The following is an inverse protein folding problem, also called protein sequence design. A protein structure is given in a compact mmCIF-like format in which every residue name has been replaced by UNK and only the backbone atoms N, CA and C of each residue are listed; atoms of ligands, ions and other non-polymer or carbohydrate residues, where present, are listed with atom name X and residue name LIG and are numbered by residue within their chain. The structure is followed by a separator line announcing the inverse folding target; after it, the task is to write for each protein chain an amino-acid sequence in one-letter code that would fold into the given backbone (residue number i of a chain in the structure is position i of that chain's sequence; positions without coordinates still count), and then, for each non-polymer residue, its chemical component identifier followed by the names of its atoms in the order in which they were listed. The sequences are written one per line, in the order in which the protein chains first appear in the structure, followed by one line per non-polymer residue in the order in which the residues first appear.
data_IF_067581874142
#
_entry.id   IF_067581874142
#
_cell.length_a   1.000
_cell.length_b   1.000
_cell.length_c   1.000
_cell.angle_alpha   90.00
_cell.angle_beta   90.00
_cell.angle_gamma   90.00
#
_symmetry.space_group_name_H-M   'P 1'
#
loop_
_entity.id
_entity.type
_entity.pdbx_description
1 polymer ?
#
# COMPACT_ATOMS: atom_id res chain seq x y z
N UNK A 1 -14.47 30.28 -12.11
CA UNK A 1 -13.07 29.89 -12.28
C UNK A 1 -12.50 28.48 -12.33
N UNK A 2 -11.70 27.86 -12.35
CA UNK A 2 -11.19 26.79 -12.59
C UNK A 2 -9.63 26.88 -12.25
N UNK A 3 -9.06 25.96 -11.61
CA UNK A 3 -7.50 25.02 -11.34
C UNK A 3 -7.32 23.81 -11.90
N UNK A 4 -6.63 24.03 -13.09
CA UNK A 4 -6.42 22.86 -13.47
C UNK A 4 -4.86 22.48 -13.47
N UNK A 5 -4.72 21.53 -12.56
CA UNK A 5 -3.16 20.89 -11.52
C UNK A 5 -2.96 19.33 -12.26
N UNK A 6 -1.51 19.28 -12.24
CA UNK A 6 -1.13 18.40 -12.24
C UNK A 6 0.90 18.38 -11.65
N UNK A 7 0.92 17.27 -11.08
CA UNK A 7 1.72 16.95 -10.27
C UNK A 7 2.85 15.77 -10.95
N UNK A 8 3.85 16.32 -10.30
CA UNK A 8 4.94 14.83 -10.41
C UNK A 8 5.58 14.90 -9.13
N UNK A 9 5.77 13.14 -8.74
CA UNK A 9 5.81 12.97 -7.34
C UNK A 9 6.79 11.99 -7.37
N UNK A 10 7.59 11.79 -5.58
CA UNK A 10 8.79 10.49 -5.31
C UNK A 10 7.68 9.25 -5.26
N UNK A 11 6.56 8.98 -5.55
CA UNK A 11 6.09 7.74 -5.81
C UNK A 11 4.26 7.84 -5.87
N UNK A 12 3.60 6.58 -5.02
CA UNK A 12 1.97 6.71 -5.38
C UNK A 12 1.17 7.08 -4.53
N UNK A 13 2.01 7.46 -3.39
CA UNK A 13 0.89 8.40 -2.20
C UNK A 13 1.39 9.21 -1.67
N UNK A 14 0.42 10.35 -0.82
CA UNK A 14 0.60 11.61 -0.12
C UNK A 14 1.88 10.93 1.48
N UNK A 15 1.64 9.90 2.02
CA UNK A 15 1.80 9.99 3.17
C UNK A 15 2.93 9.46 3.57
N UNK A 16 4.11 9.07 2.54
CA UNK A 16 5.16 8.86 2.44
C UNK A 16 5.90 9.14 1.61
N UNK A 17 5.34 9.80 0.20
CA UNK A 17 5.69 10.52 -0.98
C UNK A 17 5.67 12.21 -1.10
N UNK A 18 6.64 12.87 -1.46
CA UNK A 18 6.57 14.43 -1.67
C UNK A 18 6.00 14.77 -3.28
N UNK A 19 6.17 16.06 -3.20
CA UNK A 19 6.10 16.56 -4.80
C UNK A 19 7.28 17.25 -5.42
N UNK A 20 7.28 16.86 -6.62
CA UNK A 20 8.59 17.25 -7.35
C UNK A 20 8.66 18.22 -8.58
N UNK A 21 7.66 18.26 -8.79
CA UNK A 21 7.37 19.15 -10.61
C UNK A 21 5.29 19.20 -9.32
N UNK A 22 5.22 20.74 -9.86
CA UNK A 22 3.89 21.17 -10.15
C UNK A 22 3.19 22.26 -11.39
N UNK A 23 2.12 21.85 -11.97
CA UNK A 23 1.89 22.34 -13.17
C UNK A 23 0.56 23.17 -12.67
N UNK A 24 -0.15 24.23 -13.05
CA UNK A 24 -1.14 24.87 -12.56
C UNK A 24 -1.75 25.58 -13.79
N UNK A 25 -2.71 25.26 -14.45
CA UNK A 25 -3.73 26.60 -15.64
C UNK A 25 -4.62 26.77 -15.05
N UNK A 26 -4.97 28.05 -15.05
CA UNK A 26 -6.44 28.68 -14.54
C UNK A 26 -6.81 28.82 -16.10
N UNK A 27 -8.13 28.42 -15.73
CA UNK A 27 -9.37 28.22 -16.96
C UNK A 27 -10.99 29.24 -16.17
N UNK A 28 -11.13 29.79 -17.21
CA UNK A 28 -12.39 30.76 -17.09
C UNK A 28 -13.41 29.79 -16.93
N UNK A 29 -13.75 28.75 -18.07
CA UNK A 29 -14.74 28.15 -18.30
C UNK A 29 -14.50 27.81 -20.08
N UNK A 30 -14.30 29.45 -21.09
CA UNK A 30 -13.46 28.94 -21.68
C UNK A 30 -12.26 29.30 -22.67
N UNK A 31 -11.67 29.93 -21.88
CA UNK A 31 -10.18 29.70 -22.02
C UNK A 31 -8.75 29.79 -20.46
N UNK A 32 -7.87 29.73 -20.90
CA UNK A 32 -6.92 29.48 -20.12
C UNK A 32 -6.60 31.27 -20.08
N UNK A 33 -6.14 31.50 -19.02
CA UNK A 33 -6.01 32.80 -18.86
C UNK A 33 -5.10 32.90 -17.85
N UNK A 34 -4.09 31.81 -16.85
CA UNK A 34 -3.09 31.49 -16.54
C UNK A 34 -2.19 30.53 -16.50
N UNK A 35 -0.91 30.85 -16.16
CA UNK A 35 -0.27 29.40 -16.40
C UNK A 35 0.85 29.42 -15.33
N UNK A 36 1.13 28.88 -14.19
CA UNK A 36 2.01 28.71 -13.35
C UNK A 36 2.67 26.95 -13.38
N UNK A 37 4.13 27.08 -13.05
CA UNK A 37 4.90 25.66 -13.29
C UNK A 37 6.24 25.96 -12.44
N UNK A 38 6.75 24.85 -11.75
CA UNK A 38 8.09 24.66 -11.50
C UNK A 38 8.37 23.10 -11.13
N UNK A 39 9.48 22.78 -10.99
CA UNK A 39 9.84 21.84 -10.42
C UNK A 39 9.81 22.30 -8.99
N UNK A 40 10.17 21.50 -7.88
CA UNK A 40 9.89 21.50 -6.51
C UNK A 40 11.43 20.35 -5.91
N UNK A 41 12.09 20.71 -4.93
CA UNK A 41 12.31 19.58 -4.12
C UNK A 41 12.12 19.15 -2.94
N UNK A 42 12.04 17.66 -3.18
CA UNK A 42 11.00 17.03 -2.17
C UNK A 42 11.89 16.54 -1.22
N UNK A 43 13.00 16.93 -0.70
CA UNK A 43 13.82 17.17 0.13
C UNK A 43 14.36 15.88 0.76
N UNK A 44 14.73 15.07 -0.80
CA UNK A 44 15.06 13.93 -0.85
C UNK A 44 15.32 12.81 -1.94
N UNK A 45 15.88 11.78 -1.82
CA UNK A 45 16.24 11.46 -3.10
C UNK A 45 15.06 10.59 -4.12
N UNK A 46 15.09 10.90 -5.25
CA UNK A 46 14.05 10.52 -6.21
C UNK A 46 14.59 9.18 -6.50
N UNK A 47 13.47 7.98 -6.54
CA UNK A 47 14.11 6.77 -7.10
C UNK A 47 14.03 6.49 -8.51
N UNK A 48 15.13 6.15 -8.71
CA UNK A 48 15.74 6.10 -10.75
C UNK A 48 14.16 5.22 -11.32
N UNK A 49 13.79 4.08 -10.92
CA UNK A 49 12.06 4.28 -11.36
C UNK A 49 11.16 4.99 -11.95
N UNK A 50 11.25 6.11 -10.71
CA UNK A 50 10.38 7.36 -10.66
C UNK A 50 11.28 8.49 -12.03
N UNK A 51 12.31 8.36 -12.19
CA UNK A 51 13.17 9.23 -12.65
C UNK A 51 12.81 8.67 -14.60
N UNK A 52 13.01 7.12 -13.92
CA UNK A 52 12.60 6.74 -15.64
C UNK A 52 11.55 6.81 -15.96
N UNK A 53 10.25 7.71 -15.51
CA UNK A 53 8.76 7.67 -15.47
C UNK A 53 8.63 9.02 -16.21
N UNK A 54 9.38 9.98 -15.52
CA UNK A 54 9.45 11.45 -15.36
C UNK A 54 10.05 11.98 -16.03
N UNK A 55 11.58 11.46 -16.53
CA UNK A 55 12.51 12.51 -16.40
C UNK A 55 13.05 13.06 -15.59
N UNK A 56 12.63 13.27 -14.39
CA UNK A 56 12.86 14.01 -12.96
C UNK A 56 14.02 13.54 -12.08
N UNK A 57 15.10 13.86 -12.49
CA UNK A 57 16.45 13.50 -12.24
C UNK A 57 16.53 14.45 -10.29
N UNK A 58 17.29 13.48 -9.15
CA UNK A 58 17.54 14.40 -8.07
C UNK A 58 18.19 15.42 -8.08
N UNK A 59 19.00 15.48 -9.50
CA UNK A 59 20.26 16.96 -9.13
C UNK A 59 19.12 17.80 -10.17
N UNK A 60 17.88 17.60 -10.86
CA UNK A 60 17.08 18.61 -11.44
C UNK A 60 16.44 19.71 -10.54
N UNK A 61 16.24 18.92 -9.27
CA UNK A 61 15.10 19.78 -8.19
C UNK A 61 16.11 19.92 -7.30
N UNK A 62 17.57 19.68 -6.88
CA UNK A 62 18.74 20.06 -5.90
C UNK A 62 18.01 21.31 -5.22
N UNK A 63 17.96 22.12 -6.65
CA UNK A 63 18.54 23.67 -6.52
C UNK A 63 17.25 24.44 -6.87
N UNK A 64 16.22 23.46 -7.19
CA UNK A 64 14.58 23.89 -6.90
C UNK A 64 14.08 24.26 -5.47
N UNK A 65 12.70 25.29 -5.18
CA UNK A 65 12.41 25.68 -4.53
C UNK A 65 12.15 24.47 -3.47
N UNK A 66 11.86 24.49 -2.30
CA UNK A 66 11.15 23.56 -1.32
C UNK A 66 9.76 23.72 -1.43
N UNK A 67 8.74 22.96 -0.95
CA UNK A 67 7.02 23.20 -1.43
C UNK A 67 6.86 24.21 -0.49
N UNK A 68 7.38 24.44 1.10
CA UNK A 68 7.23 25.44 1.99
C UNK A 68 7.27 26.88 1.49
N UNK A 69 8.43 27.02 0.37
CA UNK A 69 8.74 28.22 0.06
C UNK A 69 7.85 29.15 -1.28
N UNK A 70 7.26 27.79 -1.57
CA UNK A 70 6.13 28.50 -2.51
C UNK A 70 5.02 27.55 -2.05
N UNK A 71 4.77 27.81 -0.49
CA UNK A 71 3.36 27.02 -0.31
C UNK A 71 2.11 28.45 -0.57
N UNK A 72 3.00 29.44 -0.29
CA UNK A 72 1.83 30.66 0.39
C UNK A 72 1.10 30.88 -1.59
N UNK A 73 2.23 30.95 -2.60
CA UNK A 73 2.02 31.11 -4.07
C UNK A 73 1.08 30.16 -4.40
N UNK A 74 1.62 28.92 -4.30
CA UNK A 74 0.22 28.05 -4.86
C UNK A 74 -0.87 27.59 -4.15
N UNK A 75 -1.44 28.22 -2.86
CA UNK A 75 -2.23 28.35 -2.13
C UNK A 75 -3.06 29.81 -2.80
N UNK A 76 -2.58 30.93 -3.16
CA UNK A 76 -3.13 31.88 -3.49
C UNK A 76 -3.65 32.09 -4.96
N UNK A 77 -2.49 30.59 -5.62
CA UNK A 77 -3.16 30.04 -7.36
C UNK A 77 -4.67 29.65 -6.91
N UNK A 78 -4.28 28.56 -5.95
CA UNK A 78 -6.00 27.80 -6.06
C UNK A 78 -6.54 28.14 -4.86
N UNK A 79 -6.88 29.27 -4.38
CA UNK A 79 -8.00 29.88 -3.52
C UNK A 79 -8.82 30.52 -4.10
N UNK A 80 -9.89 30.03 -3.38
CA UNK A 80 -11.54 30.34 -4.08
C UNK A 80 -11.41 29.70 -5.87
N UNK A 81 -10.96 28.99 -6.17
CA UNK A 81 -11.29 28.02 -7.57
C UNK A 81 -11.65 26.67 -7.22
N UNK A 82 -12.13 26.16 -8.07
CA UNK A 82 -12.63 24.61 -8.61
C UNK A 82 -11.40 24.25 -8.77
N UNK A 83 -10.66 22.77 -7.82
CA UNK A 83 -9.28 22.32 -8.08
C UNK A 83 -10.26 21.19 -9.16
N UNK A 84 -9.09 21.20 -10.52
CA UNK A 84 -9.81 20.01 -11.60
C UNK A 84 -8.30 19.38 -11.73
N UNK A 85 -8.39 17.98 -12.39
CA UNK A 85 -6.93 17.25 -12.08
C UNK A 85 -7.46 15.77 -12.79
N UNK A 86 -6.84 15.31 -13.50
CA UNK A 86 -6.80 13.92 -14.09
C UNK A 86 -6.81 12.59 -13.37
N UNK A 87 -7.70 12.62 -12.40
CA UNK A 87 -7.58 11.85 -11.59
C UNK A 87 -7.02 12.78 -10.40
N UNK A 88 -7.63 13.65 -10.00
CA UNK A 88 -7.91 14.52 -9.26
C UNK A 88 -7.91 13.78 -7.54
N UNK A 89 -8.25 12.93 -7.13
CA UNK A 89 -7.69 12.33 -5.76
C UNK A 89 -6.32 12.36 -5.50
N UNK A 90 -5.74 12.00 -6.26
CA UNK A 90 -4.36 11.65 -6.47
C UNK A 90 -3.51 13.46 -6.06
N UNK A 91 -3.95 13.89 -7.06
CA UNK A 91 -3.15 15.30 -6.72
C UNK A 91 -3.48 16.03 -5.30
N UNK A 92 -5.02 15.84 -5.65
CA UNK A 92 -5.29 16.76 -4.24
C UNK A 92 -4.73 16.38 -2.88
N UNK A 93 -4.92 14.49 -2.64
CA UNK A 93 -3.87 14.60 -1.75
C UNK A 93 -2.62 14.70 -0.99
N UNK A 94 -1.81 15.03 -2.32
CA UNK A 94 -0.17 15.12 -2.05
C UNK A 94 -0.36 17.27 -1.76
N UNK A 95 -1.11 17.68 -2.33
CA UNK A 95 -1.48 19.00 -1.90
C UNK A 95 -1.66 19.31 -0.83
N UNK A 96 -2.89 18.56 -0.67
CA UNK A 96 -3.12 18.87 0.99
C UNK A 96 -2.35 18.44 1.94
N UNK A 97 -1.49 17.12 1.97
CA UNK A 97 -0.64 17.26 2.72
C UNK A 97 0.63 17.80 2.52
N UNK A 98 1.52 18.55 1.52
CA UNK A 98 1.86 19.79 1.76
C UNK A 98 1.69 20.88 2.42
N UNK A 99 0.64 21.19 1.78
CA UNK A 99 -0.43 22.57 2.44
C UNK A 99 -0.35 22.08 4.41
N UNK A 100 -0.96 20.87 4.64
CA UNK A 100 -0.49 21.12 6.09
C UNK A 100 0.73 20.59 6.60
N UNK A 101 1.57 20.39 6.16
CA UNK A 101 3.00 20.42 6.29
C UNK A 101 3.72 21.65 6.86
N UNK A 102 3.35 22.39 5.75
CA UNK A 102 3.33 24.35 5.37
C UNK A 102 2.20 24.70 6.69
N UNK A 103 1.90 24.38 7.23
CA UNK A 103 0.66 24.81 8.65
C UNK A 103 -0.32 25.62 7.94
N UNK A 104 -0.49 25.26 6.18
CA UNK A 104 -2.01 26.12 5.51
C UNK A 104 -2.99 24.91 5.91
N UNK A 105 -4.47 25.56 6.16
CA UNK A 105 -5.52 24.44 6.04
C UNK A 105 -5.96 24.42 5.06
N UNK A 106 -5.81 24.05 3.85
CA UNK A 106 -6.34 23.84 2.42
C UNK A 106 -7.44 22.90 2.18
N UNK A 107 -8.43 23.80 1.49
CA UNK A 107 -9.80 22.57 1.05
C UNK A 107 -10.19 23.85 -0.30
N UNK A 108 -10.70 22.68 -1.18
CA UNK A 108 -11.20 23.44 -2.62
C UNK A 108 -12.17 22.28 -3.06
N UNK A 109 -13.03 22.91 -4.19
CA UNK A 109 -14.31 22.34 -4.66
C UNK A 109 -13.54 21.12 -5.79
N UNK A 110 -13.37 20.16 -5.89
CA UNK A 110 -12.60 19.01 -6.69
C UNK A 110 -13.57 18.40 -7.98
N UNK A 111 -13.32 18.54 -9.35
CA UNK A 111 -13.94 17.80 -10.12
C UNK A 111 -12.91 16.92 -10.71
N UNK A 112 -13.10 15.60 -11.10
CA UNK A 112 -11.96 14.86 -11.89
C UNK A 112 -12.46 14.42 -12.67
N UNK A 113 -11.88 14.89 -14.15
CA UNK A 113 -11.84 14.67 -15.36
C UNK A 113 -12.40 13.25 -15.96
N UNK A 114 -11.49 12.34 -15.41
CA UNK A 114 -11.71 10.68 -15.41
C UNK A 114 -13.22 10.56 -14.90
N UNK A 115 -13.73 10.89 -14.19
CA UNK A 115 -15.58 10.57 -13.79
C UNK A 115 -16.13 11.30 -14.44
N UNK A 116 -15.94 13.09 -15.20
CA UNK A 116 -16.26 13.44 -15.64
C UNK A 116 -17.25 12.95 -16.80
N UNK A 117 -15.69 12.49 -17.49
CA UNK A 117 -15.41 11.72 -18.87
C UNK A 117 -16.49 10.55 -18.84
N UNK A 118 -16.38 9.62 -17.90
CA UNK A 118 -17.22 8.33 -17.96
C UNK A 118 -19.01 9.26 -17.97
N UNK A 119 -19.08 10.32 -17.46
CA UNK A 119 -20.37 10.24 -17.60
C UNK A 119 -21.07 11.09 -19.27
N UNK A 120 -19.95 11.79 -19.08
CA UNK A 120 -19.97 12.82 -20.36
C UNK A 120 -19.82 12.28 -21.74
N UNK A 121 -18.81 10.90 -21.76
CA UNK A 121 -18.55 10.42 -22.81
C UNK A 121 -18.38 8.62 -22.43
N UNK A 122 -19.75 7.93 -22.14
CA UNK A 122 -19.51 6.75 -22.01
C UNK A 122 -18.82 6.10 -23.25
N UNK A 123 -19.05 4.70 -22.85
CA UNK A 123 -18.38 3.48 -23.71
C UNK A 123 -16.88 3.55 -23.86
N UNK A 124 -15.85 4.37 -23.59
CA UNK A 124 -14.58 3.98 -23.71
C UNK A 124 -14.14 2.72 -22.88
N UNK A 125 -12.81 1.61 -23.45
CA UNK A 125 -12.52 0.88 -23.20
C UNK A 125 -11.24 1.15 -21.35
N UNK A 126 -10.84 2.41 -21.99
CA UNK A 126 -9.84 2.98 -20.94
C UNK A 126 -10.10 4.74 -20.59
N UNK A 127 -9.80 5.30 -19.52
CA UNK A 127 -9.77 6.51 -19.51
C UNK A 127 -8.72 7.37 -18.96
N UNK A 128 -7.56 6.78 -19.05
CA UNK A 128 -6.33 6.97 -18.47
C UNK A 128 -6.03 8.24 -19.75
N UNK A 129 -5.28 8.70 -18.82
CA UNK A 129 -4.95 10.59 -19.95
C UNK A 129 -4.09 10.85 -21.30
N UNK A 130 -3.70 9.08 -21.44
CA UNK A 130 -2.95 9.14 -22.64
C UNK A 130 -4.15 8.52 -23.57
N UNK A 131 -5.38 7.33 -22.88
CA UNK A 131 -6.13 6.75 -24.11
C UNK A 131 -7.13 7.68 -24.48
N UNK A 132 -7.45 8.38 -22.98
CA UNK A 132 -8.65 9.34 -23.36
C UNK A 132 -7.90 10.44 -24.60
N UNK A 133 -6.89 11.16 -24.15
CA UNK A 133 -6.50 11.96 -24.70
C UNK A 133 -6.47 11.21 -26.96
N UNK A 134 -6.11 10.62 -26.97
CA UNK A 134 -5.95 9.52 -28.30
C UNK A 134 -7.50 9.81 -28.62
N UNK A 135 -8.52 9.34 -28.07
CA UNK A 135 -9.82 8.77 -28.55
C UNK A 135 -10.25 10.15 -28.56
N UNK A 136 -9.74 11.62 -28.40
CA UNK A 136 -10.40 13.10 -28.40
C UNK A 136 -9.82 13.80 -29.43
N UNK A 137 -8.44 12.92 -30.10
CA UNK A 137 -7.98 13.74 -30.56
C UNK A 137 -7.03 14.35 -30.59
N UNK A 138 -6.18 14.48 -29.14
CA UNK A 138 -5.73 15.35 -28.51
C UNK A 138 -4.60 14.88 -28.34
N UNK A 139 -3.58 15.33 -28.62
CA UNK A 139 -1.46 15.42 -28.74
C UNK A 139 -1.33 15.48 -27.37
N UNK A 140 -0.79 15.21 -26.89
CA UNK A 140 -0.21 15.00 -25.66
C UNK A 140 1.69 15.80 -26.24
N UNK A 141 1.88 16.71 -25.72
CA UNK A 141 3.33 17.22 -25.32
C UNK A 141 3.88 16.40 -24.48
N UNK A 142 5.20 16.61 -24.29
CA UNK A 142 6.13 15.72 -23.16
C UNK A 142 5.29 15.47 -22.00
N UNK A 143 5.04 14.05 -22.45
CA UNK A 143 3.87 13.62 -21.76
C UNK A 143 4.70 12.84 -20.58
N UNK A 144 4.40 12.44 -19.00
CA UNK A 144 5.12 12.34 -18.00
C UNK A 144 5.97 13.93 -17.18
N UNK A 145 6.14 15.02 -17.89
CA UNK A 145 5.73 16.24 -17.40
C UNK A 145 4.31 17.02 -16.76
N UNK A 146 4.33 17.46 -15.69
CA UNK A 146 3.23 17.86 -14.91
C UNK A 146 2.86 19.00 -16.34
N UNK A 147 3.39 19.88 -16.61
CA UNK A 147 2.86 20.82 -17.67
C UNK A 147 2.00 20.60 -18.79
N UNK A 148 2.18 18.92 -19.77
CA UNK A 148 2.44 18.59 -20.79
C UNK A 148 1.18 17.91 -19.92
N UNK A 149 0.68 17.25 -18.96
CA UNK A 149 -0.12 16.14 -18.44
C UNK A 149 -1.16 17.02 -18.38
N UNK A 150 -1.60 18.59 -17.36
CA UNK A 150 -2.15 19.18 -17.60
C UNK A 150 -2.48 19.91 -18.75
N UNK A 151 -1.76 20.33 -19.40
CA UNK A 151 -2.46 20.85 -20.72
C UNK A 151 -3.22 20.16 -21.58
N UNK A 152 -2.59 18.84 -21.57
CA UNK A 152 -4.15 17.86 -22.46
C UNK A 152 -4.69 17.57 -21.33
N UNK A 153 -5.25 17.66 -20.06
CA UNK A 153 -6.05 17.96 -19.59
C UNK A 153 -7.21 19.04 -19.58
N UNK A 154 -6.39 19.92 -19.85
CA UNK A 154 -6.96 21.21 -19.85
C UNK A 154 -8.20 21.05 -21.00
N UNK A 155 -7.76 20.98 -22.32
CA UNK A 155 -7.61 20.46 -23.32
C UNK A 155 -9.21 19.58 -23.35
N UNK A 156 -8.71 18.35 -22.63
CA UNK A 156 -10.18 17.21 -22.07
C UNK A 156 -11.35 17.89 -21.53
N UNK A 157 -10.85 18.62 -20.61
CA UNK A 157 -11.76 19.34 -19.62
C UNK A 157 -12.70 20.20 -20.40
N UNK A 158 -11.95 21.17 -21.88
CA UNK A 158 -12.40 21.87 -22.86
C UNK A 158 -13.82 20.84 -23.91
N UNK A 159 -13.05 19.96 -24.27
CA UNK A 159 -14.56 19.08 -24.63
C UNK A 159 -15.63 18.41 -23.69
N UNK A 160 -15.13 18.31 -22.26
CA UNK A 160 -16.33 18.15 -21.33
C UNK A 160 -17.31 19.48 -21.03
N UNK A 161 -16.83 20.43 -20.95
CA UNK A 161 -17.34 21.54 -21.03
C UNK A 161 -18.22 21.51 -21.99
N UNK A 162 -17.96 21.45 -22.98
CA UNK A 162 -18.72 21.18 -24.78
C UNK A 162 -19.64 20.55 -24.79
N UNK A 163 -19.34 19.33 -24.28
CA UNK A 163 -20.11 18.25 -24.43
C UNK A 163 -21.03 18.04 -23.17
N UNK A 164 -20.79 18.33 -21.77
CA UNK A 164 -22.12 18.37 -20.48
C UNK A 164 -23.20 18.90 -20.69
N UNK A 165 -23.90 18.18 -22.16
CA UNK A 165 -25.77 18.36 -22.12
C UNK A 165 -26.28 17.82 -20.66
N UNK A 166 -26.21 17.15 -19.98
CA UNK A 166 -27.20 16.95 -18.92
C UNK A 166 -26.51 17.76 -17.45
N UNK A 167 -26.00 18.52 -17.16
CA UNK A 167 -24.82 19.42 -16.04
C UNK A 167 -24.55 18.29 -14.96
N UNK A 168 -23.54 17.81 -15.79
CA UNK A 168 -23.08 16.78 -14.87
C UNK A 168 -22.09 17.27 -13.87
N UNK A 169 -21.11 18.30 -14.77
CA UNK A 169 -19.99 19.59 -13.78
C UNK A 169 -20.85 19.67 -13.07
N UNK A 170 -21.76 20.50 -13.18
CA UNK A 170 -22.65 21.17 -11.76
C UNK A 170 -23.47 20.42 -10.80
N UNK A 171 -23.76 19.08 -11.07
CA UNK A 171 -24.39 18.14 -10.27
C UNK A 171 -23.17 17.66 -9.57
N UNK A 172 -21.91 17.65 -10.01
CA UNK A 172 -20.20 17.00 -9.46
C UNK A 172 -20.02 17.94 -8.19
N UNK A 173 -20.29 19.48 -8.69
CA UNK A 173 -20.21 20.34 -7.94
C UNK A 173 -21.06 20.87 -6.62
N UNK A 174 -21.87 20.88 -6.92
CA UNK A 174 -23.13 20.51 -5.65
C UNK A 174 -23.65 19.50 -4.94
N UNK A 175 -22.37 18.51 -5.51
CA UNK A 175 -22.82 16.96 -4.23
C UNK A 175 -21.33 17.56 -3.75
N UNK A 176 -21.71 18.08 -2.18
CA UNK A 176 -20.52 17.97 -1.03
C UNK A 176 -19.83 16.97 -1.28
N UNK A 177 -18.35 17.65 -1.17
CA UNK A 177 -17.33 16.87 -1.31
C UNK A 177 -16.88 15.74 -0.09
N UNK A 178 -17.88 15.43 0.48
CA UNK A 178 -18.13 14.53 1.75
C UNK A 178 -19.42 13.78 2.12
N UNK A 179 -20.55 13.80 1.48
CA UNK A 179 -21.58 13.13 1.49
C UNK A 179 -21.30 11.98 1.60
N UNK A 180 -21.27 11.16 2.47
CA UNK A 180 -21.61 9.65 2.77
C UNK A 180 -23.20 9.32 1.98
N UNK A 181 -23.23 8.49 0.62
CA UNK A 181 -24.45 8.06 0.62
C UNK A 181 -24.56 6.78 1.06
N UNK A 182 -24.88 6.84 2.29
CA UNK A 182 -25.54 5.45 2.63
C UNK A 182 -26.21 4.53 1.72
N UNK A 183 -26.12 2.54 2.13
CA UNK A 183 -26.55 1.87 1.36
C UNK A 183 -28.24 2.30 1.49
N UNK A 184 -28.74 2.17 0.50
CA UNK A 184 -30.54 2.49 0.55
C UNK A 184 -31.30 1.90 2.40
N UNK A 185 -30.71 0.54 2.41
CA UNK A 185 -31.46 -0.51 3.00
C UNK A 185 -30.88 -0.40 4.56
N UNK A 186 -29.86 0.52 4.73
CA UNK A 186 -29.08 0.77 5.92
C UNK A 186 -29.61 1.99 6.95
N UNK A 187 -30.23 1.25 8.06
CA UNK A 187 -30.73 2.57 8.70
C UNK A 187 -29.34 3.43 9.26
N UNK A 188 -29.49 4.81 9.29
CA UNK A 188 -28.97 5.95 9.65
C UNK A 188 -28.35 5.77 11.08
N UNK A 189 -29.38 5.51 12.33
CA UNK A 189 -28.95 5.79 13.42
C UNK A 189 -27.78 4.31 13.78
N UNK A 190 -27.79 3.49 12.97
CA UNK A 190 -26.50 2.40 12.90
C UNK A 190 -25.19 2.59 12.94
N UNK A 191 -25.20 3.40 10.93
CA UNK A 191 -23.82 3.97 11.14
C UNK A 191 -23.41 5.44 12.18
N UNK A 192 -24.19 6.23 12.36
CA UNK A 192 -23.98 7.37 13.67
C UNK A 192 -23.48 6.15 14.94
N UNK A 193 -23.57 5.38 15.37
CA UNK A 193 -23.06 4.73 16.40
C UNK A 193 -21.94 3.81 16.48
N UNK A 194 -21.33 4.13 15.23
CA UNK A 194 -20.00 3.46 15.13
C UNK A 194 -19.04 3.83 15.70
N UNK A 195 -17.93 2.97 16.19
CA UNK A 195 -17.03 3.85 16.71
C UNK A 195 -15.85 4.62 16.06
N UNK A 196 -15.13 5.43 16.97
CA UNK A 196 -14.18 5.70 15.94
C UNK A 196 -12.59 5.14 16.31
N UNK A 197 -12.64 3.57 16.75
CA UNK A 197 -11.54 3.28 17.11
C UNK A 197 -10.96 2.01 16.43
N UNK A 198 -9.70 1.27 16.68
CA UNK A 198 -9.88 0.05 16.02
C UNK A 198 -10.53 -0.99 16.34
N UNK A 199 -10.69 -1.97 14.84
CA UNK A 199 -11.45 -2.80 14.93
C UNK A 199 -11.72 -3.62 13.59
N UNK A 200 -12.38 -5.00 13.87
CA UNK A 200 -13.37 -5.22 12.21
C UNK A 200 -14.37 -5.27 12.42
N UNK A 201 -15.25 -4.44 11.17
CA UNK A 201 -16.51 -4.85 10.98
C UNK A 201 -17.19 -5.31 10.01
N UNK A 202 -18.43 -5.83 9.63
CA UNK A 202 -19.20 -6.63 9.28
C UNK A 202 -20.11 -6.02 8.73
N UNK A 203 -20.35 -5.75 7.41
CA UNK A 203 -21.81 -6.00 6.38
C UNK A 203 -22.35 -6.96 6.05
N UNK A 204 -23.66 -6.63 6.95
CA UNK A 204 -24.68 -7.90 6.80
C UNK A 204 -25.86 -7.98 5.86
N UNK A 205 -26.28 -8.94 5.27
CA UNK A 205 -27.39 -8.66 4.50
C UNK A 205 -28.98 -8.56 5.09
N UNK A 206 -30.05 -8.76 4.49
CA UNK A 206 -31.02 -8.72 4.98
C UNK A 206 -31.43 -10.56 6.18
N UNK A 207 -30.78 -11.02 5.48
CA UNK A 207 -30.93 -11.90 6.30
C UNK A 207 -30.11 -12.42 7.73
N UNK A 208 -29.22 -11.50 8.28
CA UNK A 208 -27.58 -11.58 8.88
C UNK A 208 -26.69 -11.77 8.52
N UNK A 209 -26.70 -12.59 7.48
CA UNK A 209 -25.07 -12.79 6.37
C UNK A 209 -24.34 -12.05 6.63
N UNK A 210 -23.75 -12.42 7.04
CA UNK A 210 -22.09 -11.51 6.73
C UNK A 210 -21.79 -11.82 5.27
N UNK A 211 -21.61 -10.87 4.38
CA UNK A 211 -21.39 -10.55 3.28
C UNK A 211 -20.07 -9.83 2.69
N UNK A 212 -19.31 -9.26 3.88
CA UNK A 212 -18.19 -8.85 3.72
C UNK A 212 -17.84 -8.82 5.15
N UNK A 213 -16.09 -8.28 5.47
CA UNK A 213 -15.27 -8.09 6.38
C UNK A 213 -14.22 -7.44 6.39
N UNK A 214 -13.90 -6.35 7.12
CA UNK A 214 -12.76 -5.36 7.04
C UNK A 214 -12.73 -4.75 8.26
N UNK A 215 -10.82 -4.25 8.20
CA UNK A 215 -10.17 -3.88 9.42
C UNK A 215 -10.53 -2.18 9.01
N UNK A 216 -10.15 -1.54 10.24
CA UNK A 216 -9.59 -0.46 10.12
C UNK A 216 -8.91 0.23 11.90
N UNK A 217 -8.02 1.38 11.82
CA UNK A 217 -7.63 2.11 12.87
C UNK A 217 -9.09 2.91 13.44
N UNK A 218 -9.97 3.34 12.31
CA UNK A 218 -11.27 4.34 12.84
C UNK A 218 -12.22 3.70 11.90
N UNK A 219 -12.99 2.57 13.08
CA UNK A 219 -14.05 1.39 12.27
C UNK A 219 -15.46 2.27 11.17
N UNK A 220 -15.80 3.93 12.07
CA UNK A 220 -16.74 4.89 11.44
C UNK A 220 -15.97 5.85 10.01
N UNK A 221 -14.76 6.30 9.89
CA UNK A 221 -14.00 6.91 8.89
C UNK A 221 -13.79 5.70 8.10
N UNK A 222 -13.75 4.42 8.41
CA UNK A 222 -12.99 3.35 7.36
C UNK A 222 -14.30 3.23 6.53
N UNK A 223 -16.11 2.49 7.27
CA UNK A 223 -17.00 2.63 6.29
C UNK A 223 -17.21 3.61 6.04
N UNK A 224 -17.21 5.10 6.56
CA UNK A 224 -17.65 5.96 5.41
C UNK A 224 -16.84 6.26 4.20
N UNK A 225 -15.78 5.73 3.91
CA UNK A 225 -14.86 5.70 2.98
C UNK A 225 -15.43 4.66 1.86
N UNK A 226 -15.79 3.89 2.74
CA UNK A 226 -16.85 2.59 1.21
C UNK A 226 -17.75 3.31 0.71
N UNK A 227 -18.54 4.20 1.29
CA UNK A 227 -20.16 5.23 0.98
C UNK A 227 -19.72 6.15 0.50
N UNK A 228 -18.21 6.77 0.29
CA UNK A 228 -18.22 7.80 -0.20
C UNK A 228 -17.70 7.78 -2.02
N UNK A 229 -18.39 8.69 -2.98
CA UNK A 229 -18.34 8.38 -4.63
C UNK A 229 -16.92 8.07 -5.26
N UNK A 230 -16.10 8.02 -4.51
CA UNK A 230 -13.95 7.56 -4.69
C UNK A 230 -13.89 6.30 -5.12
N UNK A 231 -14.57 5.72 -3.88
CA UNK A 231 -14.00 3.83 -3.69
C UNK A 231 -14.25 3.46 -5.38
N UNK A 232 -13.12 3.31 -6.46
CA UNK A 232 -12.95 2.74 -7.21
C UNK A 232 -13.79 1.21 -7.35
N UNK A 233 -13.61 0.36 -6.27
CA UNK A 233 -13.81 -1.37 -5.74
C UNK A 233 -14.89 -1.34 -5.79
N UNK A 234 -15.92 -0.33 -4.72
CA UNK A 234 -17.04 -0.39 -4.00
C UNK A 234 -18.10 0.13 -4.91
N UNK A 235 -17.96 0.24 -5.92
CA UNK A 235 -18.86 1.58 -6.92
C UNK A 235 -19.74 0.17 -7.96
N UNK A 236 -19.37 -1.10 -7.78
CA UNK A 236 -20.88 -1.76 -8.47
C UNK A 236 -21.91 -2.12 -6.87
N UNK A 237 -23.08 -0.92 -7.57
CA UNK A 237 -24.20 -1.07 -6.85
C UNK A 237 -24.91 -2.46 -6.02
N UNK A 238 -24.85 -3.72 -6.40
CA UNK A 238 -24.61 -4.65 -5.92
C UNK A 238 -24.77 -5.05 -4.56
N UNK A 239 -23.27 -4.98 -3.73
CA UNK A 239 -22.97 -4.90 -2.57
C UNK A 239 -23.61 -3.84 -1.46
N UNK A 240 -23.71 -2.51 -2.13
CA UNK A 240 -24.76 -1.63 -1.72
C UNK A 240 -25.60 -1.74 -1.02
N UNK A 241 -26.44 -2.23 -2.40
CA UNK A 241 -28.05 -2.40 -2.05
C UNK A 241 -28.32 -4.00 -1.02
N UNK A 242 -27.42 -5.19 -0.84
CA UNK A 242 -26.97 -5.91 -0.20
C UNK A 242 -27.10 -6.07 1.51
N UNK A 243 -26.20 -4.64 1.65
CA UNK A 243 -26.31 -4.06 2.91
C UNK A 243 -27.45 -3.81 3.81
N UNK A 244 -27.53 -4.36 4.52
CA UNK A 244 -28.46 -4.44 5.37
C UNK A 244 -28.25 -3.38 7.29
N UNK A 245 -27.33 -4.22 7.19
CA UNK A 245 -26.57 -4.45 9.35
C UNK A 245 -25.19 -4.41 8.99
N UNK A 246 -24.47 -3.65 10.34
CA UNK A 246 -22.95 -3.38 10.52
C UNK A 246 -22.91 -3.86 11.98
N UNK A 247 -22.64 -4.93 11.87
CA UNK A 247 -21.48 -5.14 13.08
C UNK A 247 -20.04 -4.32 13.50
N UNK A 248 -19.61 -4.70 14.38
CA UNK A 248 -18.30 -4.38 14.48
C UNK A 248 -17.85 -5.45 15.91
N UNK A 249 -16.24 -5.53 15.47
CA UNK A 249 -15.56 -6.26 17.05
C UNK A 249 -14.45 -4.94 17.65
N UNK A 250 -14.23 -4.37 18.40
CA UNK A 250 -13.34 -3.67 18.94
C UNK A 250 -11.87 -4.47 19.00
N UNK A 251 -10.74 -3.92 18.74
CA UNK A 251 -9.45 -4.78 19.02
C UNK A 251 -8.04 -3.93 19.23
N UNK A 252 -8.73 -2.65 19.95
CA UNK A 252 -7.73 -2.09 20.57
C UNK A 252 -6.50 -1.52 19.89
N UNK A 253 -6.28 -2.39 18.43
CA UNK A 253 -4.61 -1.47 17.50
C UNK A 253 -5.01 -2.44 16.30
N UNK A 254 -4.03 -2.18 15.35
CA UNK A 254 -4.56 -2.43 14.25
C UNK A 254 -3.56 -3.96 13.97
N UNK A 255 -2.63 -4.49 14.58
CA UNK A 255 -2.29 -5.84 14.57
C UNK A 255 -3.18 -6.79 14.82
N UNK A 256 -4.00 -6.70 15.86
CA UNK A 256 -5.03 -7.66 16.39
C UNK A 256 -6.28 -7.29 15.12
N UNK A 257 -6.51 -6.25 14.61
CA UNK A 257 -7.50 -6.01 13.68
C UNK A 257 -7.34 -6.57 12.16
N UNK A 258 -6.06 -6.89 11.90
CA UNK A 258 -5.45 -7.14 10.96
C UNK A 258 -5.40 -8.97 11.05
N UNK A 259 -5.12 -9.23 12.04
CA UNK A 259 -5.00 -10.94 12.45
C UNK A 259 -6.91 -11.00 12.08
N UNK A 260 -7.18 -11.02 13.13
CA UNK A 260 -8.88 -10.59 13.06
C UNK A 260 -9.93 -10.95 11.98
N UNK A 261 -9.52 -9.65 11.06
CA UNK A 261 -10.13 -9.94 9.81
C UNK A 261 -9.59 -10.97 9.06
N UNK A 262 -8.50 -11.42 8.73
CA UNK A 262 -8.00 -12.55 8.60
C UNK A 262 -8.75 -14.15 8.77
N UNK A 263 -8.77 -13.87 10.23
CA UNK A 263 -9.49 -15.31 10.84
C UNK A 263 -10.80 -15.41 10.33
N UNK A 264 -11.91 -13.98 10.34
CA UNK A 264 -13.60 -13.84 10.16
C UNK A 264 -13.17 -14.27 8.55
N UNK A 265 -12.70 -13.80 7.78
CA UNK A 265 -12.80 -14.15 6.02
C UNK A 265 -12.92 -15.57 6.07
N UNK A 266 -11.67 -16.35 6.31
CA UNK A 266 -11.35 -17.75 6.55
C UNK A 266 -12.91 -18.24 7.28
N UNK A 267 -13.02 -17.81 8.31
CA UNK A 267 -14.39 -18.53 9.00
C UNK A 267 -15.91 -18.85 8.51
N UNK A 268 -16.00 -16.96 7.87
CA UNK A 268 -17.15 -16.70 7.40
C UNK A 268 -17.33 -16.91 5.90
N UNK A 269 -16.44 -16.80 5.06
CA UNK A 269 -16.60 -16.82 3.86
C UNK A 269 -16.96 -15.84 3.19
N UNK A 270 -16.70 -14.55 3.26
CA UNK A 270 -18.08 -13.49 3.22
C UNK A 270 -17.93 -13.41 1.52
N UNK A 271 -18.90 -13.34 0.73
CA UNK A 271 -18.75 -13.10 -0.77
C UNK A 271 -18.39 -11.92 -1.07
N UNK A 272 -17.77 -11.11 -0.60
CA UNK A 272 -17.17 -9.95 -1.28
C UNK A 272 -16.13 -9.43 -1.17
N UNK A 273 -14.67 -10.50 -0.05
CA UNK A 273 -13.68 -10.92 -0.10
C UNK A 273 -12.83 -11.20 -0.39
N UNK A 274 -12.50 -10.93 -2.12
CA UNK A 274 -11.95 -11.98 -2.90
C UNK A 274 -10.41 -12.30 -2.80
N UNK A 275 -9.72 -11.21 -2.59
CA UNK A 275 -8.22 -11.12 -2.67
C UNK A 275 -7.86 -12.12 -1.22
N UNK A 276 -8.25 -12.29 -0.39
CA UNK A 276 -8.32 -13.65 0.59
C UNK A 276 -8.57 -14.72 0.55
N UNK A 277 -9.76 -14.72 -0.06
CA UNK A 277 -9.69 -16.12 -0.55
C UNK A 277 -9.49 -17.25 -1.14
N UNK A 278 -8.20 -16.61 -2.51
CA UNK A 278 -7.73 -16.92 -3.12
C UNK A 278 -6.17 -17.31 -2.17
N UNK A 279 -5.36 -18.58 -2.30
CA UNK A 279 -4.28 -18.76 -2.59
C UNK A 279 -3.18 -17.70 -2.92
N UNK A 280 -2.11 -16.50 -2.45
CA UNK A 280 -0.73 -16.46 -2.72
C UNK A 280 -0.30 -17.38 -3.06
N UNK A 281 0.43 -17.73 -3.91
CA UNK A 281 1.50 -18.14 -4.20
C UNK A 281 2.53 -17.84 -3.10
N UNK A 282 3.04 -19.19 -2.16
CA UNK A 282 4.06 -19.44 -0.87
C UNK A 282 5.22 -19.41 -2.15
N UNK A 283 6.52 -18.86 -0.96
CA UNK A 283 7.53 -18.87 -2.07
C UNK A 283 8.46 -19.74 -0.80
N UNK A 284 10.07 -20.07 -1.31
CA UNK A 284 10.48 -20.87 -0.60
C UNK A 284 12.02 -20.56 -1.11
N UNK A 285 12.91 -20.80 -0.29
CA UNK A 285 14.11 -21.44 -0.64
C UNK A 285 14.34 -22.41 -0.37
N UNK A 286 15.16 -23.30 -1.38
CA UNK A 286 15.16 -24.55 -1.24
C UNK A 286 16.94 -24.65 -1.69
N UNK A 287 17.25 -25.81 -1.36
CA UNK A 287 18.62 -26.46 -1.53
C UNK A 287 19.33 -27.33 -2.15
N UNK A 288 19.89 -27.72 -2.85
CA UNK A 288 20.02 -28.89 -4.30
C UNK A 288 21.75 -28.78 -4.09
N UNK A 289 22.29 -30.10 -4.39
CA UNK A 289 23.60 -30.27 -4.61
C UNK A 289 23.91 -30.55 -6.33
N UNK A 290 24.34 -29.33 -7.10
CA UNK A 290 24.63 -29.83 -8.64
C UNK A 290 25.59 -30.97 -9.12
N UNK A 291 25.50 -31.30 -10.61
CA UNK A 291 26.60 -32.46 -10.62
C UNK A 291 28.01 -32.09 -10.20
N UNK A 292 28.43 -30.92 -10.28
CA UNK A 292 29.74 -30.65 -9.71
C UNK A 292 30.27 -30.56 -8.20
N UNK A 293 29.06 -30.90 -7.06
CA UNK A 293 29.37 -31.33 -6.03
C UNK A 293 28.97 -30.11 -5.21
N UNK A 294 28.69 -28.65 -5.54
CA UNK A 294 28.10 -27.87 -5.16
C UNK A 294 26.86 -27.74 -4.89
N UNK A 295 26.44 -27.28 -3.57
CA UNK A 295 25.58 -26.93 -2.58
C UNK A 295 24.72 -25.52 -2.75
N UNK A 296 23.42 -25.87 -3.55
CA UNK A 296 22.92 -24.45 -3.95
C UNK A 296 21.92 -24.01 -3.75
N UNK A 297 21.18 -22.70 -3.75
CA UNK A 297 20.30 -22.08 -3.25
C UNK A 297 19.33 -21.80 -4.81
N UNK A 298 17.93 -22.06 -4.55
CA UNK A 298 17.24 -21.51 -5.68
C UNK A 298 15.69 -20.93 -4.74
N UNK A 299 15.27 -19.81 -5.00
CA UNK A 299 14.04 -19.44 -4.86
C UNK A 299 12.54 -19.82 -6.13
N UNK A 300 11.96 -20.33 -5.08
CA UNK A 300 10.43 -21.05 -6.38
C UNK A 300 9.12 -20.85 -5.30
N UNK A 301 8.17 -20.94 -5.94
CA UNK A 301 6.58 -21.47 -5.89
C UNK A 301 7.10 -23.10 -4.64
N UNK A 302 6.10 -22.83 -2.85
CA UNK A 302 6.11 -23.79 -2.64
C UNK A 302 4.99 -24.79 -2.69
N UNK A 303 4.74 -26.33 -3.01
CA UNK A 303 4.23 -26.90 -3.82
C UNK A 303 3.75 -27.89 -2.60
N UNK A 304 2.50 -28.53 -3.07
CA UNK A 304 2.19 -29.79 -2.11
C UNK A 304 3.39 -30.60 -2.25
N UNK A 305 4.16 -31.18 -0.96
CA UNK A 305 4.87 -32.05 -0.74
C UNK A 305 6.60 -31.61 -0.88
N UNK A 306 6.66 -29.94 -1.28
CA UNK A 306 7.85 -29.51 -1.19
C UNK A 306 8.34 -29.25 0.13
N UNK A 307 9.69 -29.54 0.08
CA UNK A 307 10.54 -29.52 1.19
C UNK A 307 11.10 -28.31 1.56
N UNK A 308 11.04 -26.63 1.54
CA UNK A 308 11.83 -25.57 1.57
C UNK A 308 12.43 -25.48 2.67
N UNK A 309 13.77 -24.83 2.83
CA UNK A 309 14.50 -24.78 4.04
C UNK A 309 13.53 -23.44 4.96
N UNK A 310 13.35 -21.84 4.09
CA UNK A 310 12.62 -20.98 4.69
C UNK A 310 11.12 -21.11 3.61
N UNK A 311 10.44 -20.19 4.16
CA UNK A 311 8.75 -19.94 3.68
C UNK A 311 9.15 -18.43 4.14
N UNK A 312 8.26 -17.93 2.67
CA UNK A 312 7.79 -16.37 2.48
C UNK A 312 6.83 -15.65 1.67
N UNK A 313 5.95 -14.91 1.62
CA UNK A 313 5.06 -14.68 1.47
C UNK A 313 5.18 -14.07 -0.30
N UNK A 314 6.18 -13.58 -0.36
CA UNK A 314 6.48 -12.96 -1.98
C UNK A 314 8.19 -13.70 -2.25
N UNK A 315 8.08 -13.58 -3.74
CA UNK A 315 9.67 -13.91 -4.64
C UNK A 315 10.35 -12.72 -3.84
N UNK A 316 9.90 -11.43 -3.49
CA UNK A 316 10.89 -10.43 -3.27
C UNK A 316 11.46 -10.65 -2.19
N UNK A 317 10.89 -10.91 -0.88
CA UNK A 317 11.11 -10.78 0.52
C UNK A 317 12.05 -12.21 0.46
N UNK A 318 11.86 -13.26 -0.37
CA UNK A 318 12.32 -14.39 -0.16
C UNK A 318 14.11 -14.13 -0.98
N UNK A 319 13.99 -13.09 -2.11
CA UNK A 319 15.33 -12.93 -2.96
C UNK A 319 15.94 -11.61 -2.15
N UNK A 320 15.19 -11.08 -1.65
CA UNK A 320 16.19 -10.21 -0.47
C UNK A 320 16.71 -10.81 0.95
N UNK A 321 15.92 -11.53 1.36
CA UNK A 321 16.80 -12.61 2.66
C UNK A 321 18.27 -13.55 1.93
N UNK A 322 17.52 -14.07 1.21
CA UNK A 322 18.72 -15.00 0.29
C UNK A 322 19.88 -14.06 -0.09
N UNK A 323 19.30 -12.63 -0.79
CA UNK A 323 20.86 -11.97 -0.55
C UNK A 323 21.64 -11.17 0.25
N UNK A 324 21.10 -11.18 1.61
CA UNK A 324 21.83 -11.04 2.69
C UNK A 324 22.92 -12.25 3.02
N UNK A 325 22.00 -13.45 3.41
CA UNK A 325 22.76 -14.41 3.51
C UNK A 325 23.78 -14.53 2.62
N UNK A 326 23.48 -14.50 1.31
CA UNK A 326 24.96 -14.11 0.17
C UNK A 326 26.14 -13.33 0.52
N UNK A 327 26.00 -11.95 1.45
CA UNK A 327 26.60 -11.32 1.84
C UNK A 327 27.69 -11.45 3.09
N UNK A 328 26.56 -12.00 4.46
CA UNK A 328 26.63 -12.64 5.59
C UNK A 328 27.74 -13.62 4.80
N UNK A 329 27.80 -14.79 4.91
CA UNK A 329 28.24 -15.76 4.40
C UNK A 329 29.23 -15.65 3.12
N UNK A 330 29.60 -14.25 2.71
CA UNK A 330 30.46 -14.48 1.33
C UNK A 330 30.16 -15.70 0.01
N UNK A 331 28.76 -15.68 0.02
CA UNK A 331 28.73 -16.81 -1.12
C UNK A 331 28.54 -16.60 -2.62
N UNK A 332 28.42 -17.41 -3.57
CA UNK A 332 28.43 -17.12 -5.05
C UNK A 332 26.69 -16.77 -5.03
N UNK A 333 26.93 -16.03 -5.76
CA UNK A 333 25.28 -15.38 -6.04
C UNK A 333 24.23 -16.29 -7.54
N UNK A 334 25.80 -16.79 -8.11
CA UNK A 334 25.36 -17.49 -9.07
C UNK A 334 25.39 -19.06 -8.78
N UNK A 335 25.48 -19.48 -7.67
CA UNK A 335 25.80 -20.62 -7.24
C UNK A 335 23.89 -20.54 -6.34
N UNK A 336 23.80 -19.67 -5.87
CA UNK A 336 22.04 -18.95 -5.28
C UNK A 336 21.57 -18.78 -5.74
N UNK A 337 21.59 -19.34 -7.32
CA UNK A 337 20.44 -18.81 -8.18
C UNK A 337 20.13 -16.88 -7.89
N UNK A 338 21.01 -16.19 -7.66
CA UNK A 338 20.38 -14.70 -7.69
C UNK A 338 21.04 -13.95 -9.16
N UNK A 339 22.26 -14.55 -9.55
CA UNK A 339 22.45 -13.69 -10.81
C UNK A 339 22.64 -14.87 -12.23
N UNK A 340 22.69 -14.47 -12.97
CA UNK A 340 22.68 -15.44 -14.69
C UNK A 340 24.10 -14.96 -15.02
N UNK A 341 24.73 -14.33 -14.84
CA UNK A 341 26.21 -14.28 -15.39
C UNK A 341 27.16 -15.30 -15.89
N UNK A 342 27.18 -15.28 -17.29
CA UNK A 342 28.34 -15.78 -18.18
C UNK A 342 29.65 -15.57 -17.65
N UNK A 343 30.23 -17.21 -17.23
CA UNK A 343 31.51 -17.13 -16.19
C UNK A 343 31.16 -16.49 -14.63
N UNK A 344 32.71 -15.96 -14.68
CA UNK A 344 32.58 -15.13 -13.10
C UNK A 344 31.09 -14.44 -12.74
N UNK A 345 31.01 -14.83 -11.24
CA UNK A 345 29.87 -13.55 -11.27
C UNK A 345 30.28 -12.25 -10.81
N UNK A 346 29.54 -11.52 -10.98
CA UNK A 346 29.81 -9.77 -10.49
C UNK A 346 30.78 -9.69 -8.68
N UNK A 347 30.23 -10.27 -7.97
CA UNK A 347 30.55 -10.45 -6.55
C UNK A 347 31.89 -10.93 -6.90
N UNK A 348 32.45 -11.75 -7.31
CA UNK A 348 34.02 -11.73 -7.82
C UNK A 348 35.03 -11.03 -7.92
N UNK A 349 34.31 -9.78 -8.73
CA UNK A 349 34.88 -8.67 -9.53
C UNK A 349 35.28 -7.54 -7.97
N UNK A 350 34.24 -7.43 -7.14
CA UNK A 350 33.91 -6.72 -6.34
C UNK A 350 34.91 -7.08 -4.68
N UNK A 351 35.48 -8.69 -5.16
CA UNK A 351 36.18 -9.11 -3.72
C UNK A 351 35.30 -9.60 -2.65
N UNK A 352 33.55 -9.82 -3.52
CA UNK A 352 32.63 -9.87 -2.21
C UNK A 352 32.49 -11.73 -2.04
N UNK A 353 32.94 -12.25 -3.64
CA UNK A 353 32.66 -14.06 -3.70
C UNK A 353 34.23 -14.48 -3.92
N UNK A 354 34.60 -15.62 -3.38
CA UNK A 354 35.74 -16.64 -3.90
C UNK A 354 35.37 -17.18 -5.46
N UNK A 355 34.93 -17.29 -6.16
CA UNK A 355 35.02 -17.81 -7.24
C UNK A 355 34.18 -18.96 -7.95
N UNK A 356 33.75 -19.73 -6.58
CA UNK A 356 32.92 -21.08 -6.81
C UNK A 356 32.19 -21.15 -8.25
N UNK A 357 31.42 -20.27 -8.73
CA UNK A 357 30.82 -20.81 -9.98
C UNK A 357 31.60 -21.06 -10.71
N UNK A 358 33.37 -20.85 -11.17
CA UNK A 358 33.96 -21.18 -12.04
C UNK A 358 35.20 -22.17 -11.33
N UNK A 359 34.67 -23.10 -10.17
CA UNK A 359 35.66 -23.71 -9.69
C UNK A 359 37.18 -23.39 -8.98
N UNK A 360 37.07 -21.76 -8.89
CA UNK A 360 37.72 -21.17 -8.33
C UNK A 360 38.34 -21.46 -6.70
N UNK A 361 37.24 -21.59 -5.92
CA UNK A 361 36.79 -22.17 -4.69
C UNK A 361 36.61 -23.39 -4.64
N UNK A 362 37.25 -24.34 -3.84
CA UNK A 362 36.90 -25.53 -4.17
C UNK A 362 35.61 -25.61 -3.38
N UNK A 363 34.79 -26.43 -3.96
CA UNK A 363 33.18 -27.34 -3.38
C UNK A 363 33.85 -27.46 -2.05
N UNK A 364 34.64 -28.44 -0.71
CA UNK A 364 34.39 -28.45 0.31
C UNK A 364 34.92 -27.48 1.23
N UNK A 365 35.45 -25.97 0.67
CA UNK A 365 35.65 -24.77 1.16
C UNK A 365 33.54 -24.40 1.07
N UNK A 366 33.25 -24.06 -0.02
CA UNK A 366 32.35 -23.28 -0.64
C UNK A 366 30.83 -24.21 0.46
N UNK A 367 30.68 -25.78 0.09
CA UNK A 367 29.75 -26.26 1.24
C UNK A 367 29.88 -25.94 2.58
N UNK A 368 30.92 -25.79 3.11
CA UNK A 368 31.26 -25.73 4.64
C UNK A 368 30.51 -23.94 4.71
N UNK A 369 30.45 -23.02 3.83
CA UNK A 369 29.87 -21.63 4.18
C UNK A 369 28.20 -21.77 4.02
N UNK A 370 27.93 -22.47 2.99
CA UNK A 370 26.25 -22.70 2.54
C UNK A 370 25.89 -23.94 3.88
N UNK A 371 26.62 -24.58 4.57
CA UNK A 371 26.23 -25.54 5.59
C UNK A 371 25.96 -24.19 6.76
N UNK A 372 27.02 -23.34 7.12
CA UNK A 372 26.65 -22.59 7.94
C UNK A 372 25.50 -21.27 7.57
N UNK A 373 25.03 -21.10 6.53
CA UNK A 373 24.08 -20.36 6.47
C UNK A 373 22.60 -20.97 6.17
N UNK A 374 22.76 -22.50 6.11
CA UNK A 374 21.70 -22.91 6.39
C UNK A 374 21.48 -23.03 7.68
N UNK A 375 22.10 -23.08 8.91
CA UNK A 375 21.64 -23.59 9.98
C UNK A 375 21.78 -22.47 10.79
N UNK A 376 21.73 -21.35 10.03
CA UNK A 376 20.82 -19.61 10.43
C UNK A 376 19.63 -19.79 10.05
N UNK A 377 19.00 -20.73 9.22
CA UNK A 377 17.91 -20.57 8.19
C UNK A 377 16.48 -21.41 9.09
N UNK A 378 17.19 -22.10 10.04
CA UNK A 378 16.32 -22.40 10.98
C UNK A 378 16.01 -21.44 11.61
N UNK A 379 15.20 -20.69 11.48
CA UNK A 379 15.31 -19.37 12.69
C UNK A 379 14.90 -20.20 14.01
N UNK A 380 16.03 -19.78 14.80
CA UNK A 380 16.27 -19.74 16.52
C UNK A 380 15.77 -18.65 16.68
N UNK A 381 14.08 -18.45 16.94
CA UNK A 381 13.12 -17.68 17.05
C UNK A 381 13.13 -17.60 18.91
N UNK A 382 13.54 -16.71 19.64
CA UNK A 382 12.73 -17.14 21.03
C UNK A 382 11.64 -16.92 20.85
N UNK A 383 10.65 -17.44 21.85
CA UNK A 383 9.67 -17.02 21.93
C UNK A 383 9.07 -15.63 22.47
N UNK A 384 8.69 -15.30 21.87
CA UNK A 384 7.91 -13.70 21.95
C UNK A 384 6.71 -13.78 22.19
N UNK A 385 6.50 -12.65 22.83
CA UNK A 385 5.20 -11.95 23.12
C UNK A 385 4.97 -10.70 22.52
N UNK A 386 3.99 -10.01 21.63
CA UNK A 386 3.90 -8.73 20.93
C UNK A 386 3.05 -8.29 22.03
N UNK A 387 3.21 -7.14 22.94
CA UNK A 387 2.23 -6.09 23.52
C UNK A 387 1.75 -4.92 23.19
N UNK A 388 0.63 -5.00 22.91
CA UNK A 388 -0.33 -3.63 22.68
C UNK A 388 -1.66 -2.99 23.37
N UNK A 389 -1.82 -2.34 22.79
CA UNK A 389 -3.12 -1.15 23.23
C UNK A 389 -4.22 -2.30 23.54
N UNK A 390 -4.78 -2.47 24.30
CA UNK A 390 -6.33 -3.43 24.15
C UNK A 390 -7.76 -2.57 24.01
N UNK A 391 -8.34 -3.13 24.05
CA UNK A 391 -9.74 -2.36 23.86
C UNK A 391 -10.28 -1.36 24.03
N UNK A 392 -10.06 -1.61 25.33
CA UNK A 392 -9.99 -0.46 26.62
C UNK A 392 -9.11 -0.17 27.31
N UNK A 393 -9.30 1.32 28.41
CA UNK A 393 -7.71 1.45 29.11
C UNK A 393 -7.50 0.82 30.03
N UNK A 394 -8.01 -0.84 30.58
CA UNK A 394 -7.71 -1.24 31.91
C UNK A 394 -7.14 -2.39 31.28
N UNK A 395 -6.84 -2.78 29.64
CA UNK A 395 -6.55 -4.03 29.51
C UNK A 395 -5.26 -3.67 28.24
N UNK A 396 -4.37 -4.57 28.37
CA UNK A 396 -3.58 -4.63 26.88
C UNK A 396 -4.10 -5.55 26.33
N UNK A 397 -3.27 -5.41 24.76
CA UNK A 397 -3.39 -7.01 23.60
C UNK A 397 -1.90 -7.39 24.13
N UNK A 398 -2.08 -8.73 23.98
CA UNK A 398 -1.03 -9.81 23.87
C UNK A 398 -1.37 -10.89 22.38
N UNK A 399 0.32 -10.82 21.78
CA UNK A 399 0.22 -11.76 20.60
C UNK A 399 1.32 -12.44 20.76
N UNK A 400 1.22 -13.65 20.63
CA UNK A 400 2.36 -15.05 20.98
C UNK A 400 2.98 -15.83 19.94
N UNK A 401 3.89 -16.09 19.81
CA UNK A 401 4.83 -16.17 18.89
C UNK A 401 5.78 -17.24 19.37
N UNK A 402 5.37 -18.26 19.38
CA UNK A 402 5.86 -19.70 19.61
C UNK A 402 7.34 -19.80 18.91
N UNK A 403 8.76 -20.06 19.42
CA UNK A 403 9.80 -20.19 18.08
C UNK A 403 9.46 -19.76 16.65
N UNK A 404 9.23 -18.64 16.44
CA UNK A 404 9.35 -17.45 15.27
C UNK A 404 7.89 -17.92 14.90
N UNK A 405 6.74 -18.67 15.54
CA UNK A 405 5.30 -19.34 14.67
C UNK A 405 4.09 -18.47 15.35
N UNK A 406 3.43 -18.34 14.68
CA UNK A 406 2.18 -17.63 15.52
C UNK A 406 1.40 -18.48 16.33
N UNK A 407 1.04 -18.14 17.34
CA UNK A 407 0.62 -19.34 18.35
C UNK A 407 -1.25 -18.59 18.65
N UNK A 408 -1.24 -17.35 18.50
CA UNK A 408 -2.61 -16.60 18.94
C UNK A 408 -2.72 -15.27 19.17
N UNK A 409 -3.76 -14.54 19.85
CA UNK A 409 -4.05 -13.09 20.29
C UNK A 409 -4.98 -13.48 21.69
N UNK A 410 -4.54 -12.36 22.41
CA UNK A 410 -5.83 -12.39 23.42
C UNK A 410 -5.29 -11.04 24.23
N UNK A 411 -5.81 -10.93 25.48
CA UNK A 411 -6.17 -9.63 26.01
C UNK A 411 -5.49 -9.83 27.95
N UNK A 412 -4.96 -8.97 28.23
CA UNK A 412 -4.64 -9.49 29.45
C UNK A 412 -5.24 -7.55 30.23
N UNK A 413 -5.30 -7.86 31.55
CA UNK A 413 -5.45 -6.41 32.93
C UNK A 413 -3.98 -5.67 32.83
N UNK A 414 -4.43 -4.42 33.15
CA UNK A 414 -2.66 -3.90 32.67
C UNK A 414 -1.89 -4.00 33.95
N UNK A 415 -2.41 -4.85 35.10
CA UNK A 415 -1.64 -4.72 36.11
C UNK A 415 -0.97 -6.22 36.44
N UNK A 416 -1.65 -7.16 34.75
CA UNK A 416 -1.03 -8.13 34.88
C UNK A 416 0.63 -8.34 34.51
N UNK A 417 1.62 -8.39 35.17
CA UNK A 417 3.01 -9.03 34.75
C UNK A 417 3.00 -10.87 33.82
N UNK A 418 3.22 -10.73 32.81
CA UNK A 418 3.78 -11.69 31.92
C UNK A 418 5.05 -12.46 32.35
N UNK A 419 5.53 -13.30 33.43
CA UNK A 419 6.76 -13.77 33.75
C UNK A 419 7.18 -14.83 33.17
N UNK A 420 6.82 -15.44 31.93
CA UNK A 420 7.43 -16.66 30.88
C UNK A 420 5.65 -17.10 30.31
N UNK A 421 6.50 -17.49 29.11
CA UNK A 421 6.08 -17.62 27.50
C UNK A 421 4.94 -18.90 28.20
N UNK A 422 4.79 -19.85 29.07
CA UNK A 422 3.63 -20.25 29.42
C UNK A 422 2.37 -19.95 30.13
N UNK A 423 2.99 -19.27 30.84
CA UNK A 423 2.02 -18.17 31.69
C UNK A 423 1.18 -16.74 30.90
N UNK A 424 2.09 -16.41 29.72
CA UNK A 424 1.50 -15.50 28.71
C UNK A 424 0.51 -16.54 28.07
N UNK A 425 0.55 -17.78 27.59
CA UNK A 425 -0.24 -18.69 26.98
C UNK A 425 -1.93 -18.97 27.26
N UNK A 426 -1.58 -18.79 28.33
CA UNK A 426 -3.39 -18.88 29.11
C UNK A 426 -4.11 -17.91 28.80
N UNK A 427 -3.67 -16.70 28.47
CA UNK A 427 -4.65 -15.20 27.93
C UNK A 427 -4.68 -15.47 26.37
N UNK A 428 -4.28 -16.24 26.08
CA UNK A 428 -4.18 -16.19 24.25
C UNK A 428 -5.29 -17.25 23.57
N UNK A 429 -5.81 -17.31 23.22
CA UNK A 429 -6.65 -17.76 22.18
C UNK A 429 -6.61 -18.29 20.90
N UNK A 430 -6.09 -19.69 21.25
CA UNK A 430 -4.88 -20.41 20.03
C UNK A 430 -5.72 -20.62 18.45
N UNK A 431 -5.04 -19.73 17.66
CA UNK A 431 -5.67 -19.94 16.45
C UNK A 431 -4.34 -20.28 15.48
N UNK A 432 -5.12 -21.14 14.14
CA UNK A 432 -4.33 -21.34 12.88
C UNK A 432 -3.62 -20.03 12.51
N UNK A 433 -2.22 -20.58 12.15
CA UNK A 433 -1.24 -19.96 11.72
C UNK A 433 -1.87 -19.73 10.12
N UNK A 434 -1.42 -18.58 9.59
CA UNK A 434 -1.67 -18.86 8.23
C UNK A 434 -0.69 -17.89 7.49
N UNK A 435 -0.14 -18.48 6.34
CA UNK A 435 1.19 -17.57 5.92
C UNK A 435 0.77 -15.55 6.12
N UNK A 436 -0.36 -15.49 5.61
CA UNK A 436 -0.60 -13.72 5.92
C UNK A 436 -0.68 -13.57 7.11
N UNK A 437 -1.04 -14.35 8.02
CA UNK A 437 -1.21 -13.78 9.46
C UNK A 437 0.83 -13.86 9.64
N UNK A 438 2.01 -14.85 9.87
CA UNK A 438 2.92 -14.99 9.79
C UNK A 438 3.80 -13.90 9.18
N UNK A 439 3.66 -13.51 7.86
CA UNK A 439 4.34 -12.63 7.05
C UNK A 439 4.25 -11.30 8.11
N UNK A 440 2.66 -10.91 8.56
CA UNK A 440 2.65 -9.66 9.14
C UNK A 440 2.99 -10.22 10.91
N UNK A 441 3.50 -10.86 10.96
CA UNK A 441 4.03 -11.08 12.84
C UNK A 441 5.09 -11.08 12.05
N UNK A 442 6.30 -11.52 11.48
CA UNK A 442 7.27 -11.38 11.09
C UNK A 442 7.70 -9.62 11.00
N UNK A 443 6.85 -8.96 10.35
CA UNK A 443 7.01 -7.44 9.99
C UNK A 443 7.10 -6.77 11.51
N UNK A 444 5.61 -7.17 12.52
CA UNK A 444 5.87 -6.31 14.07
C UNK A 444 7.23 -6.92 14.61
N UNK A 445 7.53 -8.24 14.72
CA UNK A 445 8.52 -8.62 15.20
C UNK A 445 10.25 -7.26 14.94
N UNK A 446 9.80 -7.30 13.49
CA UNK A 446 11.12 -6.31 13.27
C UNK A 446 10.90 -4.88 13.09
N UNK A 447 9.83 -4.44 13.27
CA UNK A 447 9.60 -3.19 13.27
C UNK A 447 7.88 -3.28 14.30
N UNK A 448 7.95 -2.81 15.35
CA UNK A 448 6.70 -2.84 16.57
C UNK A 448 5.82 -2.06 16.06
N UNK A 449 6.36 -1.16 15.52
CA UNK A 449 5.08 0.02 15.05
C UNK A 449 3.89 0.42 16.51
N UNK A 450 4.55 0.39 17.17
CA UNK A 450 4.16 1.67 18.62
C UNK A 450 3.65 0.31 19.75
N UNK A 451 4.12 -0.93 19.29
CA UNK A 451 3.77 -1.99 20.46
C UNK A 451 4.77 -2.54 21.03
N UNK A 452 5.11 -3.79 22.17
CA UNK A 452 6.13 -3.54 22.72
C UNK A 452 6.74 -5.18 22.45
N UNK A 453 7.88 -5.22 22.16
CA UNK A 453 8.02 -7.38 22.00
C UNK A 453 8.74 -7.77 23.10
N UNK A 454 8.61 -8.59 23.33
CA UNK A 454 9.33 -9.15 24.79
C UNK A 454 9.54 -10.81 24.33
N UNK A 455 10.84 -10.95 24.72
CA UNK A 455 11.27 -12.19 24.49
C UNK A 455 11.49 -12.81 25.41
N UNK A 456 11.04 -14.23 25.04
CA UNK A 456 11.31 -15.08 26.67
C UNK A 456 12.65 -16.04 25.99
#
# INVERSE_FOLDING_TARGET
MYAIVDIETTGGYAANHRITEIAIYHHDGIQITDTYHTLVNPGRNIPYYITGLTGITTEMVLDAPAFEEVAEDIFNLLDGKVFVAHNAHFDYSFLKREFELSGINWQAKKLCTVRLSRKIIPGLRSYSLGTLSESLGIQIMNRHRASGDAQATVKIFDQLLRRDRDNHITKALKRNSGETILPPNLPKEEFDRLPAQPGVYYFQNARGQVIYVGKAINIKKRIAGHFTGEAREWSRSKIRNEIHHISYELTGNELIALILESQEIRRLWPKYNLAQKYKTEEWGIFDYEDRNGYHRFSVNIVTRGSHPLIRFSSKGDAWNFLWEKVREFSLCPKLCGLQLAKGLCFNYQTGECHGACEGVETVKKYNKRIQKAIDTFKVAGNSAAIIGKGRNIDEQSLVLVDKGTYCGFGYIAKDVSIADFESARTYVRSSTETPIVQNLINSYLTNPRGTEVVLF
#
